data_IF_832648708862
#
_entry.id   IF_832648708862
#
_cell.length_a   1.000
_cell.length_b   1.000
_cell.length_c   1.000
_cell.angle_alpha   90.00
_cell.angle_beta   90.00
_cell.angle_gamma   90.00
#
_symmetry.space_group_name_H-M   'P 1'
#
loop_
_entity.id
_entity.type
_entity.pdbx_description
1 polymer ?
#
# COMPACT_ATOMS: atom_id res chain seq x y z
N UNK A 1 3.76 -23.41 43.15
CA UNK A 1 4.44 -22.66 42.32
C UNK A 1 5.37 -21.90 42.26
N UNK A 2 6.80 -22.63 41.87
CA UNK A 2 8.51 -22.18 41.89
C UNK A 2 8.30 -20.87 41.44
N UNK A 3 9.70 -20.62 41.82
CA UNK A 3 10.18 -18.69 41.08
C UNK A 3 10.41 -19.41 39.58
N UNK A 4 10.68 -20.36 39.24
CA UNK A 4 11.02 -20.79 37.69
C UNK A 4 9.47 -20.97 37.41
N UNK A 5 8.66 -21.36 37.37
CA UNK A 5 6.90 -22.06 36.99
C UNK A 5 6.63 -20.75 36.65
N UNK A 6 6.73 -19.71 37.93
CA UNK A 6 6.16 -18.68 37.49
C UNK A 6 7.10 -17.84 36.12
N UNK A 7 8.43 -17.69 36.32
CA UNK A 7 9.06 -16.88 35.17
C UNK A 7 8.44 -17.60 34.02
N UNK A 8 8.35 -18.86 33.72
CA UNK A 8 8.27 -19.67 32.63
C UNK A 8 7.05 -19.60 32.05
N UNK A 9 5.93 -19.36 32.84
CA UNK A 9 4.44 -18.53 32.60
C UNK A 9 3.94 -17.46 32.21
N UNK A 10 5.22 -16.07 32.91
CA UNK A 10 5.14 -15.00 32.34
C UNK A 10 6.33 -15.02 30.86
N UNK A 11 7.08 -15.67 30.74
CA UNK A 11 7.87 -15.72 29.40
C UNK A 11 6.60 -15.71 28.21
N UNK A 12 6.03 -17.56 28.21
CA UNK A 12 5.08 -17.66 27.20
C UNK A 12 3.98 -16.77 27.06
N UNK A 13 3.44 -15.88 28.16
CA UNK A 13 2.53 -15.36 27.65
C UNK A 13 3.28 -14.45 26.92
N UNK A 14 4.31 -13.46 26.84
CA UNK A 14 5.03 -12.88 26.56
C UNK A 14 5.43 -13.13 24.74
N UNK A 15 5.64 -14.78 24.80
CA UNK A 15 5.89 -15.46 23.05
C UNK A 15 4.75 -15.07 22.56
N UNK A 16 3.53 -15.39 23.19
CA UNK A 16 2.23 -15.31 22.64
C UNK A 16 1.67 -14.12 22.26
N UNK A 17 2.09 -12.96 22.66
CA UNK A 17 1.84 -11.14 22.29
C UNK A 17 2.78 -11.10 21.39
N UNK A 18 3.74 -11.75 21.78
CA UNK A 18 4.63 -11.22 20.23
C UNK A 18 4.75 -11.92 18.91
N UNK A 19 3.67 -13.49 18.97
CA UNK A 19 3.69 -14.04 17.67
C UNK A 19 2.41 -13.37 17.33
N UNK A 20 1.35 -12.97 18.21
CA UNK A 20 0.12 -11.95 17.85
C UNK A 20 0.80 -10.68 17.38
N UNK A 21 1.69 -9.93 17.08
CA UNK A 21 2.21 -8.78 17.31
C UNK A 21 2.96 -9.23 15.89
N UNK A 22 3.47 -10.38 15.23
CA UNK A 22 3.76 -10.73 14.12
C UNK A 22 2.86 -10.99 13.35
N UNK A 23 1.64 -11.43 13.56
CA UNK A 23 0.50 -11.63 12.82
C UNK A 23 -0.15 -10.90 12.45
N UNK A 24 -0.70 -9.64 13.24
CA UNK A 24 -0.80 -8.44 13.28
C UNK A 24 -0.14 -7.51 12.07
N UNK A 25 1.05 -7.64 12.55
CA UNK A 25 2.29 -6.78 11.20
C UNK A 25 2.10 -7.44 9.86
N UNK A 26 1.94 -8.90 9.52
CA UNK A 26 1.77 -9.78 8.55
C UNK A 26 0.66 -9.19 7.82
N UNK A 27 -0.47 -9.25 8.15
CA UNK A 27 -1.38 -9.04 8.21
C UNK A 27 -1.86 -7.46 7.51
N UNK A 28 -1.10 -6.32 8.15
CA UNK A 28 -0.99 -5.26 7.55
C UNK A 28 -0.28 -5.18 6.27
N UNK A 29 0.94 -5.77 5.93
CA UNK A 29 1.95 -5.57 5.03
C UNK A 29 1.46 -6.15 4.07
N UNK A 30 0.55 -7.25 4.21
CA UNK A 30 -0.56 -7.90 3.33
C UNK A 30 -1.71 -7.11 2.61
N UNK A 31 -2.34 -6.28 3.47
CA UNK A 31 -3.32 -5.06 3.09
C UNK A 31 -2.96 -4.02 2.25
N UNK A 32 -1.53 -3.90 3.07
CA UNK A 32 -1.00 -2.83 2.38
C UNK A 32 -0.76 -2.96 0.74
N UNK A 33 0.22 -4.25 0.42
CA UNK A 33 1.01 -4.52 -1.11
C UNK A 33 -0.47 -4.81 -1.99
N UNK A 34 -1.90 -5.40 -0.97
CA UNK A 34 -3.21 -5.39 -1.90
C UNK A 34 -3.41 -3.97 -2.22
N UNK A 35 -3.75 -2.93 -1.95
CA UNK A 35 -3.51 -1.58 -1.71
C UNK A 35 -2.73 -0.77 -3.18
N UNK A 36 -1.51 -1.85 -3.22
CA UNK A 36 -0.26 -1.18 -3.98
C UNK A 36 -0.53 -1.67 -5.45
N UNK A 37 -1.28 -2.99 -5.81
CA UNK A 37 -1.17 -3.93 -6.57
C UNK A 37 -2.89 -2.92 -7.04
N UNK A 38 -4.02 -2.80 -6.51
CA UNK A 38 -4.93 -1.96 -6.51
C UNK A 38 -4.90 -0.77 -7.41
N UNK A 39 -3.55 0.10 -7.11
CA UNK A 39 -3.25 1.49 -8.10
C UNK A 39 -2.89 1.12 -9.25
N UNK A 40 -2.12 -0.25 -9.28
CA UNK A 40 -1.25 -0.14 -10.71
C UNK A 40 -2.30 -0.89 -11.26
N UNK A 41 -3.07 -1.80 -11.29
CA UNK A 41 -4.25 -2.55 -11.83
C UNK A 41 -5.37 -1.58 -12.21
N UNK A 42 -5.64 -0.78 -11.40
CA UNK A 42 -6.76 0.49 -11.84
C UNK A 42 -6.16 1.53 -12.91
N UNK A 43 -4.91 2.06 -12.87
CA UNK A 43 -4.16 2.55 -13.59
C UNK A 43 -4.19 2.08 -14.57
N UNK A 44 -3.87 0.87 -15.02
CA UNK A 44 -3.51 0.04 -16.30
C UNK A 44 -4.82 -0.33 -16.81
N UNK A 45 -5.87 -0.18 -16.36
CA UNK A 45 -7.58 -0.34 -16.80
C UNK A 45 -7.69 0.76 -17.12
N UNK A 46 -7.45 1.85 -16.63
CA UNK A 46 -8.12 2.96 -16.94
C UNK A 46 -7.64 3.34 -18.41
N UNK A 47 -5.73 3.26 -18.36
CA UNK A 47 -4.99 3.88 -19.45
C UNK A 47 -5.50 3.09 -20.74
N UNK A 48 -5.75 1.91 -20.47
CA UNK A 48 -6.02 0.47 -21.63
C UNK A 48 -7.23 1.44 -22.49
N UNK A 49 -8.36 1.28 -21.37
CA UNK A 49 -10.27 2.43 -21.54
C UNK A 49 -9.56 3.37 -22.37
N UNK A 50 -8.85 4.18 -22.38
CA UNK A 50 -8.87 5.64 -22.29
C UNK A 50 -7.93 5.56 -23.56
N UNK A 51 -6.83 4.36 -23.78
CA UNK A 51 -6.59 4.41 -25.43
C UNK A 51 -7.33 3.56 -26.62
N UNK A 52 -8.29 2.49 -26.40
CA UNK A 52 -9.44 2.13 -26.45
C UNK A 52 -10.26 3.07 -26.95
N UNK A 53 -10.53 4.22 -26.24
CA UNK A 53 -11.58 5.04 -26.67
C UNK A 53 -11.19 5.98 -27.33
N UNK A 54 -10.02 6.59 -27.29
CA UNK A 54 -8.88 7.39 -28.33
C UNK A 54 -9.06 6.50 -29.66
N UNK A 55 -8.63 5.39 -29.57
CA UNK A 55 -8.81 5.07 -31.25
C UNK A 55 -9.81 4.79 -31.75
N UNK A 56 -11.08 4.74 -31.11
CA UNK A 56 -12.14 4.69 -31.56
C UNK A 56 -13.01 5.84 -32.20
N UNK A 57 -13.09 7.02 -31.51
CA UNK A 57 -13.14 7.66 -31.85
C UNK A 57 -12.09 8.60 -33.18
N UNK A 58 -10.79 8.47 -32.99
CA UNK A 58 -9.77 8.62 -34.23
C UNK A 58 -10.27 8.16 -35.17
N UNK A 59 -10.49 6.71 -35.06
CA UNK A 59 -11.25 6.22 -36.73
C UNK A 59 -12.25 6.68 -36.79
N UNK A 60 -13.43 6.98 -36.23
CA UNK A 60 -14.55 7.56 -36.69
C UNK A 60 -14.14 9.18 -37.42
N UNK A 61 -13.23 10.03 -36.52
CA UNK A 61 -12.94 10.91 -37.26
C UNK A 61 -12.44 10.74 -38.78
N UNK A 62 -11.56 9.99 -38.95
CA UNK A 62 -11.18 9.42 -40.16
C UNK A 62 -12.30 9.50 -41.19
N UNK A 63 -13.45 8.84 -41.09
CA UNK A 63 -14.43 8.55 -41.85
C UNK A 63 -15.22 9.92 -41.78
N UNK A 64 -15.11 11.23 -41.60
CA UNK A 64 -16.10 12.54 -41.97
C UNK A 64 -15.11 12.97 -42.75
N UNK A 65 -13.51 13.49 -43.11
CA UNK A 65 -13.29 13.47 -44.11
C UNK A 65 -12.30 14.59 -43.32
N UNK A 66 -11.40 15.65 -44.81
CA UNK A 66 -10.50 16.26 -44.39
C UNK A 66 -10.56 17.91 -43.80
N UNK A 67 -11.84 18.06 -43.10
CA UNK A 67 -12.52 19.35 -42.46
C UNK A 67 -12.15 19.08 -40.82
N UNK A 68 -11.48 17.68 -40.17
CA UNK A 68 -11.60 17.68 -38.90
C UNK A 68 -10.08 17.72 -38.36
N UNK A 69 -9.47 18.59 -38.73
CA UNK A 69 -8.68 19.30 -38.26
C UNK A 69 -8.59 19.94 -36.87
N UNK A 70 -9.07 20.47 -36.61
CA UNK A 70 -9.44 20.98 -34.99
C UNK A 70 -9.93 19.96 -34.21
N UNK A 71 -11.01 19.01 -34.83
CA UNK A 71 -11.47 17.97 -33.72
C UNK A 71 -10.16 16.63 -33.21
N UNK A 72 -8.97 16.65 -34.19
CA UNK A 72 -7.91 15.93 -33.90
C UNK A 72 -6.91 15.89 -33.14
N UNK A 73 -7.01 17.91 -33.20
CA UNK A 73 -6.24 17.92 -32.29
C UNK A 73 -6.93 18.12 -30.96
N UNK A 74 -8.23 18.55 -30.50
CA UNK A 74 -9.00 18.65 -28.98
C UNK A 74 -8.64 16.98 -29.00
N UNK A 75 -8.76 15.66 -29.85
CA UNK A 75 -8.76 14.66 -29.24
C UNK A 75 -7.94 14.44 -28.47
N UNK A 76 -6.36 14.87 -29.45
CA UNK A 76 -5.06 14.77 -29.20
C UNK A 76 -4.82 15.31 -27.84
N UNK A 77 -4.86 16.46 -27.64
CA UNK A 77 -4.92 17.74 -26.59
C UNK A 77 -5.74 16.67 -25.05
N UNK A 78 -7.10 16.50 -25.23
CA UNK A 78 -7.53 15.68 -24.34
C UNK A 78 -7.57 14.05 -23.56
N UNK A 79 -6.98 13.74 -24.61
CA UNK A 79 -5.99 11.96 -24.39
C UNK A 79 -5.02 12.56 -23.63
N UNK A 80 -4.04 13.38 -24.20
CA UNK A 80 -2.84 13.94 -22.78
C UNK A 80 -2.96 14.49 -21.94
N UNK A 81 -4.00 15.36 -21.41
CA UNK A 81 -4.58 15.50 -20.19
C UNK A 81 -5.09 14.47 -19.61
N UNK A 82 -6.01 13.66 -19.76
CA UNK A 82 -6.65 12.54 -19.17
C UNK A 82 -5.01 11.60 -18.86
N UNK A 83 -4.11 11.07 -19.74
CA UNK A 83 -3.18 10.11 -19.09
C UNK A 83 -2.27 11.09 -18.08
N UNK A 84 -1.98 12.45 -18.31
CA UNK A 84 -1.70 13.05 -17.45
C UNK A 84 -2.32 12.99 -15.55
N UNK A 85 -3.61 13.24 -15.77
CA UNK A 85 -4.47 13.07 -14.82
C UNK A 85 -4.36 11.74 -14.10
N UNK A 86 -4.54 10.63 -14.91
CA UNK A 86 -3.92 9.42 -14.45
C UNK A 86 -2.97 9.04 -13.44
N UNK A 87 -1.97 9.33 -14.09
CA UNK A 87 -0.30 9.44 -13.88
C UNK A 87 -0.26 10.43 -12.24
N UNK A 88 -0.98 11.44 -12.41
CA UNK A 88 -1.01 12.38 -11.10
C UNK A 88 -1.31 11.95 -10.12
N UNK A 89 -3.03 11.16 -10.38
CA UNK A 89 -3.60 10.34 -9.41
C UNK A 89 -2.59 9.08 -8.82
N UNK A 90 -1.61 7.97 -9.98
CA UNK A 90 -1.41 7.18 -9.60
C UNK A 90 -0.04 7.33 -8.46
N UNK A 91 0.63 8.49 -9.02
CA UNK A 91 1.37 9.14 -8.30
C UNK A 91 0.98 9.50 -6.63
N UNK A 92 -0.10 10.12 -6.40
CA UNK A 92 -0.69 10.80 -5.48
C UNK A 92 -1.39 9.58 -4.44
N UNK A 93 -2.11 8.10 -4.71
CA UNK A 93 -1.81 7.27 -4.08
C UNK A 93 -1.14 6.10 -3.69
N UNK A 94 0.17 6.26 -4.29
CA UNK A 94 1.24 5.64 -4.33
C UNK A 94 1.87 6.08 -3.14
N UNK A 95 2.33 7.84 -2.98
CA UNK A 95 3.11 8.35 -2.17
C UNK A 95 2.03 8.42 -0.82
N UNK A 96 0.65 8.01 -0.78
CA UNK A 96 0.05 8.42 0.14
C UNK A 96 0.04 6.44 1.01
N UNK A 97 0.52 5.56 -0.02
CA UNK A 97 0.84 4.01 0.62
C UNK A 97 2.16 4.44 1.06
N UNK A 98 3.06 4.71 0.47
CA UNK A 98 4.58 4.71 1.06
C UNK A 98 4.52 5.54 2.57
N UNK A 99 3.47 6.68 2.72
CA UNK A 99 3.60 7.18 4.15
C UNK A 99 3.02 6.64 4.84
N UNK A 100 2.00 5.51 4.34
CA UNK A 100 1.77 4.25 5.71
C UNK A 100 2.45 3.21 5.69
N UNK A 101 2.84 2.67 4.96
CA UNK A 101 4.51 1.99 4.84
C UNK A 101 5.48 2.47 6.03
N UNK A 102 5.48 4.00 5.82
CA UNK A 102 6.54 4.20 6.96
C UNK A 102 6.16 4.06 8.26
N UNK A 103 4.30 4.93 8.51
CA UNK A 103 3.52 4.88 9.97
C UNK A 103 4.11 3.66 10.39
N UNK A 104 3.57 2.44 9.61
CA UNK A 104 3.47 0.46 10.27
C UNK A 104 4.72 0.12 10.73
N UNK A 105 5.92 0.83 9.59
CA UNK A 105 7.17 -0.05 9.98
C UNK A 105 7.22 0.92 11.19
N UNK A 106 7.58 2.33 11.24
CA UNK A 106 7.26 2.46 12.95
C UNK A 106 6.68 2.33 13.96
N UNK A 107 5.51 2.04 13.73
CA UNK A 107 4.71 1.65 14.77
C UNK A 107 5.15 -0.06 15.64
N UNK A 108 5.22 -1.05 14.25
CA UNK A 108 5.88 -2.17 14.93
C UNK A 108 7.31 -1.97 15.13
N UNK A 109 8.04 -1.50 14.74
CA UNK A 109 9.47 -1.44 15.67
C UNK A 109 9.47 -0.79 16.94
N UNK A 110 8.02 0.56 17.40
CA UNK A 110 8.13 0.80 18.60
C UNK A 110 7.33 -0.04 19.84
N UNK A 111 6.66 -1.08 18.89
CA UNK A 111 6.18 -2.21 19.37
C UNK A 111 7.20 -3.55 20.01
N UNK A 112 7.63 -3.91 18.81
CA UNK A 112 9.00 -4.83 19.54
C UNK A 112 9.99 -4.53 20.42
N UNK A 113 9.95 -2.94 20.51
CA UNK A 113 11.24 -2.43 21.31
C UNK A 113 10.37 -2.52 22.66
N UNK A 114 9.15 -1.93 22.96
CA UNK A 114 8.41 -1.92 24.22
C UNK A 114 8.51 -3.70 24.84
N UNK A 115 8.08 -4.89 23.80
CA UNK A 115 7.76 -6.22 24.47
C UNK A 115 9.17 -6.34 24.67
N UNK A 116 10.64 -6.16 23.89
CA UNK A 116 12.19 -6.71 24.09
C UNK A 116 11.98 -5.85 25.85
N UNK A 117 11.88 -4.38 25.88
CA UNK A 117 11.96 -4.24 27.20
C UNK A 117 11.09 -4.74 28.65
N UNK A 118 10.02 -4.71 27.82
CA UNK A 118 9.37 -6.16 29.31
C UNK A 118 9.66 -7.26 29.33
N UNK A 119 10.37 -8.06 28.64
CA UNK A 119 11.55 -9.32 28.77
C UNK A 119 12.29 -9.34 29.36
N UNK A 120 13.12 -8.08 28.80
CA UNK A 120 14.10 -7.86 30.00
C UNK A 120 14.08 -7.64 31.33
N UNK A 121 12.84 -7.02 31.99
CA UNK A 121 12.05 -6.02 32.95
C UNK A 121 11.89 -7.72 33.94
N UNK A 122 10.87 -8.91 33.28
CA UNK A 122 10.95 -9.85 33.44
C UNK A 122 12.34 -10.89 34.11
N UNK A 123 13.15 -10.74 32.79
CA UNK A 123 14.39 -11.37 33.23
C UNK A 123 15.07 -10.71 34.46
N UNK A 124 15.17 -9.58 34.71
CA UNK A 124 15.75 -8.98 35.80
C UNK A 124 14.78 -9.61 37.38
N UNK A 125 13.68 -9.00 37.35
CA UNK A 125 12.88 -9.66 38.24
C UNK A 125 13.06 -10.34 38.83
N UNK A 126 13.51 -11.61 38.10
CA UNK A 126 13.90 -13.21 38.31
C UNK A 126 14.88 -12.86 38.68
N UNK A 127 15.68 -12.36 38.76
CA UNK A 127 17.57 -12.83 38.92
C UNK A 127 17.79 -12.45 40.30
N UNK A 128 16.81 -11.86 40.74
CA UNK A 128 16.83 -11.36 42.70
C UNK A 128 16.18 -12.32 43.05
#
# INVERSE_FOLDING_TARGET
MDQYDKLKAELMKKEWEWEDIENQQRKAQKELQEHYENVEETTRILTRMLEEKYQEVLFELRQVGDETGDLHQLLNNGMSEWHTAIDQERYSSIHRLDQKQEDLDTYYKNQYRKMQDQIDEIYTKYRE
#
